data_IF_607954673316
#
_entry.id   IF_607954673316
#
_cell.length_a   1.000
_cell.length_b   1.000
_cell.length_c   1.000
_cell.angle_alpha   90.00
_cell.angle_beta   90.00
_cell.angle_gamma   90.00
#
_symmetry.space_group_name_H-M   'P 1'
#
loop_
_entity.id
_entity.type
_entity.pdbx_description
1 polymer ?
#
# COMPACT_ATOMS: atom_id res chain seq x y z
N UNK A 1 12.15 7.35 7.97
CA UNK A 1 11.63 7.47 9.31
C UNK A 1 10.25 8.59 9.59
N UNK A 2 10.29 9.66 8.70
CA UNK A 2 9.24 10.92 9.10
C UNK A 2 8.09 10.94 8.32
N UNK A 3 8.53 10.08 6.52
CA UNK A 3 7.37 9.82 6.10
C UNK A 3 6.27 9.35 5.89
N UNK A 4 6.48 8.08 6.23
CA UNK A 4 5.37 6.47 6.68
C UNK A 4 4.70 7.13 8.10
N UNK A 5 5.51 7.70 9.03
CA UNK A 5 4.85 8.13 10.13
C UNK A 5 4.16 9.50 10.24
N UNK A 6 4.31 10.59 9.26
CA UNK A 6 4.03 11.54 8.97
C UNK A 6 2.41 11.12 8.19
N UNK A 7 3.37 9.70 6.96
CA UNK A 7 1.90 9.57 6.26
C UNK A 7 0.53 8.82 7.24
N UNK A 8 1.28 8.16 7.80
CA UNK A 8 -0.29 7.91 9.13
C UNK A 8 -0.58 8.43 10.14
N UNK A 9 0.38 10.02 10.40
CA UNK A 9 -0.36 10.86 10.98
C UNK A 9 -1.12 12.29 10.10
N UNK A 10 -1.05 12.11 8.38
CA UNK A 10 -1.65 12.66 7.62
C UNK A 10 -2.47 11.76 7.09
N UNK A 11 -3.33 10.87 7.93
CA UNK A 11 -4.52 9.93 7.79
C UNK A 11 -5.69 11.07 7.24
N UNK A 12 -5.60 12.43 7.55
CA UNK A 12 -6.61 13.35 7.50
C UNK A 12 -6.36 13.91 6.09
N UNK A 13 -5.82 13.52 4.73
CA UNK A 13 -6.12 13.99 3.36
C UNK A 13 -5.50 12.88 2.22
N UNK A 14 -5.01 12.17 2.39
CA UNK A 14 -4.12 11.17 1.49
C UNK A 14 -5.44 9.89 1.50
N UNK A 15 -5.60 9.67 2.47
CA UNK A 15 -6.77 8.49 2.65
C UNK A 15 -8.27 8.70 2.00
N UNK A 16 -8.84 9.86 2.15
CA UNK A 16 -9.96 10.19 2.03
C UNK A 16 -10.17 10.60 0.61
N UNK A 17 -9.02 11.25 -0.99
CA UNK A 17 -8.34 11.27 -1.75
C UNK A 17 -8.48 9.42 -2.16
N UNK A 18 -7.74 8.73 -1.75
CA UNK A 18 -7.89 7.40 -2.30
C UNK A 18 -8.89 6.47 -2.33
N UNK A 19 -10.01 7.04 -1.63
CA UNK A 19 -11.40 6.68 -1.57
C UNK A 19 -12.22 6.96 -2.50
N UNK A 20 -11.99 7.95 -3.11
CA UNK A 20 -12.74 8.64 -4.44
C UNK A 20 -12.50 7.81 -5.96
N UNK A 21 -10.91 6.91 -6.06
CA UNK A 21 -11.20 5.99 -6.73
C UNK A 21 -11.69 4.99 -7.19
N UNK A 22 -12.53 5.09 -7.75
CA UNK A 22 -13.30 3.96 -8.36
C UNK A 22 -12.71 2.02 -7.39
N UNK A 23 -13.47 1.22 -7.51
CA UNK A 23 -12.74 0.15 -7.23
C UNK A 23 -12.06 0.18 -5.90
N UNK A 24 -11.53 1.41 -4.98
CA UNK A 24 -10.35 1.29 -4.22
C UNK A 24 -10.97 0.82 -2.40
N UNK A 25 -11.48 -0.13 -1.83
CA UNK A 25 -11.20 -0.83 -0.49
C UNK A 25 -10.97 -0.48 0.56
N UNK A 26 -9.74 0.65 0.75
CA UNK A 26 -8.77 1.05 1.81
C UNK A 26 -7.14 -0.07 1.17
N UNK A 27 -7.20 0.16 2.89
CA UNK A 27 -5.52 -0.95 3.33
C UNK A 27 -5.17 -0.41 4.78
N UNK A 28 -4.22 -1.17 4.80
CA UNK A 28 -3.39 -1.51 6.14
C UNK A 28 -1.68 -0.88 6.17
N UNK A 29 -1.32 -0.69 6.12
CA UNK A 29 0.05 -0.22 6.79
C UNK A 29 0.73 -0.69 8.01
N UNK A 30 1.82 -2.09 7.49
CA UNK A 30 1.69 -3.20 8.34
C UNK A 30 3.46 -2.61 9.05
N UNK A 31 3.58 -2.84 10.43
CA UNK A 31 5.03 -2.34 10.96
C UNK A 31 5.31 -3.65 11.66
N UNK A 32 7.13 -3.78 11.43
CA UNK A 32 7.16 -4.37 11.95
C UNK A 32 8.69 -4.30 12.49
N UNK A 33 8.99 -3.59 13.68
CA UNK A 33 10.19 -3.70 14.30
C UNK A 33 11.37 -4.96 14.64
N UNK A 34 12.69 -5.24 14.11
CA UNK A 34 14.12 -5.57 13.71
C UNK A 34 14.73 -4.83 14.83
N UNK A 35 15.64 -5.43 14.85
CA UNK A 35 17.15 -5.10 15.84
C UNK A 35 17.60 -3.92 15.13
N UNK A 36 17.66 -3.91 14.00
CA UNK A 36 18.33 -2.73 13.05
C UNK A 36 17.71 -2.02 12.21
N UNK A 37 16.38 -2.65 11.53
CA UNK A 37 15.56 -2.25 10.61
C UNK A 37 14.18 -2.20 10.72
N UNK A 38 13.21 -1.12 10.89
CA UNK A 38 11.47 -1.98 10.48
C UNK A 38 11.62 -1.68 9.26
N UNK A 39 10.76 -2.85 9.03
CA UNK A 39 10.11 -2.93 8.02
C UNK A 39 8.70 -2.44 8.21
N UNK A 40 7.96 -1.89 6.67
CA UNK A 40 6.86 -1.48 6.47
C UNK A 40 5.97 -2.27 5.46
N UNK A 41 4.93 -2.66 5.63
CA UNK A 41 4.69 -3.22 4.51
C UNK A 41 3.27 -2.69 4.31
N UNK A 42 2.48 -1.95 2.86
CA UNK A 42 1.25 -1.24 2.69
C UNK A 42 0.29 -2.27 1.66
N UNK A 43 -0.49 -2.54 2.61
CA UNK A 43 -1.77 -3.59 1.60
C UNK A 43 -2.83 -2.71 0.78
N UNK A 44 -2.81 -2.39 -0.24
CA UNK A 44 -4.00 -2.13 -0.54
C UNK A 44 -5.04 -2.86 -1.47
N UNK A 45 -6.56 -2.93 -0.88
CA UNK A 45 -7.77 -3.43 -1.41
C UNK A 45 -8.13 -2.96 -2.55
N UNK A 46 -8.77 -4.06 -3.76
CA UNK A 46 -9.43 -3.58 -5.21
C UNK A 46 -10.46 -4.28 -5.40
N UNK A 47 -11.36 -4.04 -6.05
CA UNK A 47 -12.16 -4.70 -6.37
C UNK A 47 -11.70 -5.43 -7.92
N UNK A 48 -10.66 -5.17 -8.51
CA UNK A 48 -10.35 -5.38 -9.72
C UNK A 48 -8.88 -4.99 -9.94
N UNK A 49 -8.61 -5.58 -11.10
CA UNK A 49 -6.82 -5.20 -11.60
C UNK A 49 -6.86 -3.97 -12.31
N UNK A 50 -8.05 -3.34 -13.01
CA UNK A 50 -8.18 -2.16 -13.82
C UNK A 50 -8.56 -0.94 -12.61
N UNK A 51 -8.97 -1.69 -11.44
CA UNK A 51 -8.81 -0.25 -10.55
C UNK A 51 -7.25 -0.25 -9.84
N UNK A 52 -6.36 -1.40 -9.11
CA UNK A 52 -5.53 -1.13 -9.26
C UNK A 52 -4.13 -0.47 -10.21
N UNK A 53 -4.60 -0.74 -11.65
CA UNK A 53 -3.97 0.28 -12.72
C UNK A 53 -4.45 1.54 -13.15
N UNK A 54 -5.48 2.03 -12.55
CA UNK A 54 -6.79 3.24 -12.02
C UNK A 54 -5.79 4.33 -10.97
N UNK A 55 -5.39 3.31 -9.78
CA UNK A 55 -4.30 4.15 -8.85
C UNK A 55 -2.80 4.12 -8.93
N UNK A 56 -2.34 3.07 -9.59
CA UNK A 56 -0.98 3.22 -9.96
C UNK A 56 -0.19 3.72 -11.21
N UNK A 57 -1.35 3.51 -12.12
CA UNK A 57 -1.08 4.18 -13.57
C UNK A 57 0.02 2.98 -14.16
N UNK A 58 0.24 3.00 -15.59
CA UNK A 58 0.60 2.04 -16.10
C UNK A 58 1.49 1.15 -15.70
N UNK A 59 2.44 1.62 -14.62
CA UNK A 59 3.36 0.73 -14.33
C UNK A 59 3.33 0.22 -13.17
N UNK A 60 1.53 -0.31 -13.03
CA UNK A 60 1.65 -0.84 -11.76
C UNK A 60 2.11 -1.48 -10.76
N UNK A 61 3.57 -2.39 -11.04
CA UNK A 61 4.12 -2.97 -10.84
C UNK A 61 4.89 -2.29 -10.05
N UNK A 62 5.50 -1.34 -10.42
CA UNK A 62 6.78 -0.62 -9.78
C UNK A 62 6.23 0.57 -9.22
N UNK A 63 6.68 0.48 -7.37
CA UNK A 63 6.49 1.46 -6.60
C UNK A 63 7.04 2.68 -6.76
N UNK A 64 6.25 4.06 -6.82
CA UNK A 64 6.71 4.93 -6.62
C UNK A 64 6.75 5.96 -5.16
N UNK A 65 8.07 6.22 -5.33
CA UNK A 65 7.97 7.31 -3.56
C UNK A 65 8.69 8.68 -4.23
N UNK A 66 8.55 9.73 -3.44
CA UNK A 66 8.67 10.89 -3.76
C UNK A 66 10.25 10.84 -3.06
N UNK A 67 11.00 11.76 -4.04
CA UNK A 67 12.71 11.96 -3.81
C UNK A 67 13.33 11.07 -1.66
N UNK A 68 11.99 12.78 -1.13
CA UNK A 68 12.25 12.97 0.18
C UNK A 68 11.84 11.40 1.01
N UNK A 69 10.67 10.88 0.49
CA UNK A 69 10.43 9.70 1.11
C UNK A 69 11.71 8.41 0.92
N UNK A 70 12.14 8.26 -0.36
CA UNK A 70 13.38 7.37 -0.90
C UNK A 70 14.39 7.59 -0.21
N UNK A 71 14.95 8.84 0.47
CA UNK A 71 16.42 9.35 0.80
C UNK A 71 16.21 8.70 2.36
N UNK A 72 14.75 7.69 2.78
CA UNK A 72 14.60 8.01 4.28
C UNK A 72 14.19 6.63 4.25
N UNK A 73 14.68 5.27 3.57
CA UNK A 73 14.46 3.91 3.21
C UNK A 73 15.62 3.13 2.74
N UNK A 74 16.23 1.90 3.80
CA UNK A 74 17.47 1.90 3.59
C UNK A 74 17.55 0.53 2.46
N UNK A 75 15.88 0.59 2.28
CA UNK A 75 15.51 -0.80 1.16
C UNK A 75 14.27 -0.43 0.54
N UNK A 76 13.98 -0.75 -0.70
CA UNK A 76 13.02 -1.17 -0.69
C UNK A 76 12.76 -2.20 -2.14
N UNK A 77 11.60 -2.93 -1.91
CA UNK A 77 11.75 -4.13 -2.85
C UNK A 77 11.18 -3.44 -4.14
N UNK A 78 11.45 -3.90 -4.93
CA UNK A 78 11.51 -3.17 -7.06
C UNK A 78 10.38 -2.87 -7.40
N UNK A 79 9.64 -4.20 -7.03
CA UNK A 79 8.39 -4.87 -7.69
C UNK A 79 7.71 -4.84 -6.78
N UNK A 80 6.08 -4.23 -6.59
CA UNK A 80 4.92 -4.28 -6.12
C UNK A 80 4.30 -5.95 -6.33
N UNK A 81 3.84 -6.63 -5.66
CA UNK A 81 3.51 -8.14 -5.91
C UNK A 81 1.85 -7.44 -5.43
N UNK A 82 1.00 -8.33 -6.87
CA UNK A 82 -0.51 -8.28 -6.55
C UNK A 82 -0.98 -10.00 -6.67
N UNK A 83 -1.71 -9.95 -5.55
CA UNK A 83 -2.23 -11.19 -5.12
C UNK A 83 -4.22 -11.33 -5.38
N UNK A 84 -4.28 -11.84 -5.48
CA UNK A 84 -5.92 -12.75 -5.55
C UNK A 84 -6.32 -12.88 -4.00
N UNK A 85 -7.46 -12.15 -3.39
CA UNK A 85 -8.22 -12.63 -2.21
C UNK A 85 -8.90 -14.15 -2.70
N UNK A 86 -8.53 -14.76 -2.54
CA UNK A 86 -9.27 -16.20 -2.02
C UNK A 86 -10.40 -16.80 -0.95
N UNK A 87 -9.64 -16.29 0.37
CA UNK A 87 -10.40 -16.62 1.45
C UNK A 87 -10.01 -15.25 2.20
N UNK A 88 -11.35 -14.21 2.94
CA UNK A 88 -11.10 -13.42 3.91
C UNK A 88 -11.57 -13.85 5.09
N UNK A 89 -11.63 -13.08 6.40
CA UNK A 89 -12.86 -13.49 7.38
C UNK A 89 -13.95 -13.04 7.52
N UNK A 90 -14.63 -13.86 8.36
CA UNK A 90 -16.30 -13.29 8.24
C UNK A 90 -16.59 -11.57 8.52
N UNK A 91 -16.88 -11.07 7.71
CA UNK A 91 -17.53 -9.48 7.98
C UNK A 91 -16.78 -8.74 7.50
N UNK A 92 -15.24 -9.56 6.67
CA UNK A 92 -14.45 -8.69 5.80
C UNK A 92 -15.75 -8.35 4.56
N UNK A 93 -15.25 -7.28 3.78
CA UNK A 93 -16.32 -7.30 2.62
C UNK A 93 -16.40 -7.91 1.37
N UNK A 94 -17.23 -8.53 1.26
CA UNK A 94 -17.55 -9.61 0.12
C UNK A 94 -17.25 -9.28 -1.72
N UNK A 95 -16.84 -8.37 -1.47
CA UNK A 95 -15.87 -8.01 -3.27
C UNK A 95 -14.96 -7.59 -2.94
N UNK A 96 -13.83 -7.97 -2.23
CA UNK A 96 -12.43 -8.14 -2.12
C UNK A 96 -11.97 -8.96 -2.93
N UNK A 97 -11.84 -8.22 -4.39
CA UNK A 97 -10.90 -9.74 -5.49
C UNK A 97 -9.66 -9.56 -5.21
N UNK A 98 -9.12 -8.42 -4.70
CA UNK A 98 -7.22 -8.33 -5.05
C UNK A 98 -6.41 -7.56 -3.65
N UNK A 99 -5.73 -7.19 -3.75
CA UNK A 99 -4.56 -6.37 -2.97
C UNK A 99 -3.23 -6.57 -3.66
N UNK A 100 -2.14 -5.13 -3.46
CA UNK A 100 -1.46 -4.74 -3.95
C UNK A 100 -0.27 -4.79 -2.58
N UNK A 101 0.66 -5.29 -2.39
CA UNK A 101 1.83 -5.27 -1.64
C UNK A 101 3.08 -5.01 -1.89
N UNK A 102 3.32 -3.80 -0.61
CA UNK A 102 4.41 -3.32 -1.31
C UNK A 102 5.49 -3.04 0.21
N UNK A 103 6.77 -4.19 0.47
CA UNK A 103 7.59 -3.59 1.26
C UNK A 103 8.41 -2.95 1.74
N UNK A 104 8.87 -1.85 2.52
CA UNK A 104 10.28 -1.19 2.72
C UNK A 104 10.82 -1.19 3.92
N UNK A 105 11.83 -1.64 4.25
CA UNK A 105 12.93 -1.52 5.04
C UNK A 105 13.94 0.29 5.18
N UNK A 106 13.53 0.60 7.03
CA UNK A 106 13.79 2.25 7.25
C UNK A 106 14.74 1.09 8.92
#
# INVERSE_FOLDING_TARGET
MAWLDEGARRRHKVLPELRKIPGYRGGYILRSNGAEESEFVVVNLFDSMEAVRKFAGPDFSVPVFEPEAKALLSRVEPVANHYEVRVAPEGSAESLKRFGMTIKKS
#
